data_IF_902320257021
#
_entry.id   IF_902320257021
#
_cell.length_a   1.000
_cell.length_b   1.000
_cell.length_c   1.000
_cell.angle_alpha   90.00
_cell.angle_beta   90.00
_cell.angle_gamma   90.00
#
_symmetry.space_group_name_H-M   'P 1'
#
loop_
_entity.id
_entity.type
_entity.pdbx_description
1 polymer ?
#
# COMPACT_ATOMS: atom_id res chain seq x y z
N UNK A 1 1.44 20.26 2.59
CA UNK A 1 0.28 18.74 3.17
C UNK A 1 -0.75 19.41 4.03
N UNK A 2 -0.65 20.35 4.48
CA UNK A 2 -2.18 20.79 5.15
C UNK A 2 -2.91 21.26 4.04
N UNK A 3 -2.60 22.17 2.98
CA UNK A 3 -3.37 22.63 2.22
C UNK A 3 -4.30 21.43 1.38
N UNK A 4 -3.24 20.59 0.99
CA UNK A 4 -3.92 19.18 0.32
C UNK A 4 -4.90 18.65 1.34
N UNK A 5 -4.70 18.14 2.78
CA UNK A 5 -5.81 17.71 3.15
C UNK A 5 -7.12 18.89 3.49
N UNK A 6 -6.94 20.23 3.81
CA UNK A 6 -7.77 20.90 3.96
C UNK A 6 -8.93 20.82 2.48
N UNK A 7 -8.12 20.62 1.77
CA UNK A 7 -8.94 20.96 0.51
C UNK A 7 -10.00 19.46 0.51
N UNK A 8 -9.63 18.30 0.19
CA UNK A 8 -9.72 16.99 0.99
C UNK A 8 -11.36 17.18 1.62
N UNK A 9 -11.00 17.63 2.84
CA UNK A 9 -12.34 17.69 3.68
C UNK A 9 -13.27 18.50 3.42
N UNK A 10 -12.50 19.66 2.47
CA UNK A 10 -13.42 20.83 2.06
C UNK A 10 -14.97 20.26 0.93
N UNK A 11 -13.93 19.40 0.47
CA UNK A 11 -14.94 18.67 -0.82
C UNK A 11 -15.61 17.78 -0.11
N UNK A 12 -15.14 17.05 0.46
CA UNK A 12 -15.58 15.59 1.50
C UNK A 12 -17.11 16.13 2.23
N UNK A 13 -17.00 16.86 2.70
CA UNK A 13 -17.98 17.72 3.34
C UNK A 13 -19.03 18.53 3.01
N UNK A 14 -18.77 19.16 1.37
CA UNK A 14 -19.82 19.97 0.54
C UNK A 14 -20.65 18.78 -0.13
N UNK A 15 -20.01 17.14 -0.80
CA UNK A 15 -20.66 16.40 -0.89
C UNK A 15 -21.67 15.49 0.05
N UNK A 16 -20.95 15.53 1.62
CA UNK A 16 -21.90 15.23 2.34
C UNK A 16 -21.64 13.86 2.76
N UNK A 17 -20.05 13.23 2.26
CA UNK A 17 -19.69 12.09 1.87
C UNK A 17 -19.40 11.46 3.60
N UNK A 18 -19.64 10.04 3.00
CA UNK A 18 -20.34 9.12 4.24
C UNK A 18 -19.20 7.71 3.98
N UNK A 19 -18.50 7.46 5.22
CA UNK A 19 -17.43 6.24 5.05
C UNK A 19 -15.92 6.96 4.62
N UNK A 20 -15.18 5.42 4.54
CA UNK A 20 -14.17 6.27 3.48
C UNK A 20 -14.09 5.40 2.41
N UNK A 21 -12.76 6.42 1.91
CA UNK A 21 -12.85 7.23 0.67
C UNK A 21 -11.55 8.17 0.53
N UNK A 22 -10.75 8.04 -1.46
CA UNK A 22 -9.73 8.37 -1.15
C UNK A 22 -10.02 9.91 -2.02
N UNK A 23 -9.30 11.00 -1.81
CA UNK A 23 -9.03 11.95 -2.93
C UNK A 23 -7.49 12.26 -3.52
N UNK A 24 -7.51 11.81 -4.55
CA UNK A 24 -6.38 11.59 -5.67
C UNK A 24 -5.74 12.80 -6.20
N UNK A 25 -4.91 13.21 -6.07
CA UNK A 25 -4.36 14.03 -7.08
C UNK A 25 -2.97 14.03 -7.68
N UNK A 26 -2.78 15.26 -8.30
CA UNK A 26 -1.29 14.86 -9.20
C UNK A 26 -0.33 16.04 -8.66
N UNK A 27 0.41 16.06 -8.09
CA UNK A 27 1.73 16.82 -7.67
C UNK A 27 2.54 17.54 -9.16
N UNK A 28 2.92 18.84 -9.16
CA UNK A 28 3.63 19.24 -9.99
C UNK A 28 5.21 18.70 -9.73
N UNK A 29 5.78 18.66 -10.79
CA UNK A 29 7.33 18.80 -11.00
C UNK A 29 8.18 19.38 -9.76
N UNK A 30 7.46 20.79 -9.73
CA UNK A 30 8.00 21.94 -8.73
C UNK A 30 7.73 21.52 -7.37
N UNK A 31 6.97 20.38 -6.80
CA UNK A 31 6.68 20.25 -5.74
C UNK A 31 5.72 21.22 -5.10
N UNK A 32 5.20 22.31 -5.56
CA UNK A 32 4.51 23.08 -5.76
C UNK A 32 2.92 23.48 -5.34
N UNK A 33 2.49 22.96 -6.44
CA UNK A 33 0.90 22.92 -7.01
C UNK A 33 0.48 21.53 -7.05
N UNK A 34 -0.38 21.33 -6.56
CA UNK A 34 -1.55 20.27 -7.10
C UNK A 34 -2.52 20.19 -7.30
N UNK A 35 -3.06 19.64 -8.28
CA UNK A 35 -4.27 19.29 -8.63
C UNK A 35 -5.04 18.05 -8.62
N UNK A 36 -6.38 17.83 -8.36
CA UNK A 36 -7.20 17.17 -8.03
C UNK A 36 -7.23 16.58 -9.46
N UNK A 37 -7.41 15.33 -9.16
CA UNK A 37 -7.66 14.34 -10.17
C UNK A 37 -8.88 13.54 -10.40
N UNK A 38 -9.29 12.67 -9.54
CA UNK A 38 -10.46 11.84 -8.98
C UNK A 38 -10.65 11.85 -7.84
N UNK A 39 -11.94 11.32 -6.97
CA UNK A 39 -12.18 10.59 -5.60
C UNK A 39 -12.60 8.84 -6.00
N UNK A 40 -12.17 8.48 -5.19
CA UNK A 40 -12.02 6.75 -5.07
C UNK A 40 -13.08 6.84 -3.57
N UNK A 41 -14.26 6.08 -3.81
CA UNK A 41 -15.63 6.57 -3.11
C UNK A 41 -15.55 4.91 -2.55
N UNK A 42 -14.63 4.10 -2.13
CA UNK A 42 -14.62 2.95 -1.46
C UNK A 42 -13.38 3.13 -0.72
N UNK A 43 -12.92 1.91 0.51
CA UNK A 43 -12.04 1.86 1.19
C UNK A 43 -10.24 1.14 -0.48
N UNK A 44 -9.66 1.92 -0.13
CA UNK A 44 -8.75 1.61 -1.18
C UNK A 44 -7.79 0.18 -0.82
N UNK A 45 -6.95 0.27 -1.49
CA UNK A 45 -6.46 -1.25 -1.66
C UNK A 45 -4.86 -1.20 -0.50
N UNK A 46 -4.24 0.22 -0.48
CA UNK A 46 -3.02 1.04 0.19
C UNK A 46 -3.68 1.04 1.25
N UNK A 47 -5.11 1.11 1.40
CA UNK A 47 -5.05 1.83 3.31
C UNK A 47 -4.36 1.72 3.87
N UNK A 48 -3.92 0.36 4.01
CA UNK A 48 -3.48 -0.14 5.20
C UNK A 48 -1.75 0.55 5.33
N UNK A 49 -0.99 1.09 4.92
CA UNK A 49 -0.21 2.19 4.69
C UNK A 49 -0.44 3.87 5.83
N UNK A 50 -1.99 3.82 5.70
CA UNK A 50 -2.73 5.06 6.38
C UNK A 50 -2.69 4.22 8.18
N UNK A 51 -3.44 3.21 7.60
CA UNK A 51 -3.95 3.12 8.93
C UNK A 51 -2.18 2.31 9.90
N UNK A 52 -1.34 1.59 9.45
CA UNK A 52 0.05 1.77 9.87
C UNK A 52 0.90 3.09 10.71
N UNK A 53 0.57 4.48 10.33
CA UNK A 53 1.34 5.18 10.87
C UNK A 53 0.23 6.23 11.54
N UNK A 54 -1.32 5.88 11.45
CA UNK A 54 -2.09 6.59 11.93
C UNK A 54 -2.64 6.17 13.24
N UNK A 55 -2.46 4.40 13.71
CA UNK A 55 -2.88 3.89 14.55
C UNK A 55 -4.48 3.45 14.46
N UNK A 56 -4.99 4.03 13.27
CA UNK A 56 -6.52 3.72 13.22
C UNK A 56 -7.01 2.04 12.42
N UNK A 57 -8.07 1.92 12.85
CA UNK A 57 -8.94 0.82 11.78
C UNK A 57 -9.33 1.31 11.02
N UNK A 58 -9.30 1.14 9.82
CA UNK A 58 -10.29 1.97 8.75
C UNK A 58 -11.84 1.13 9.13
N UNK A 59 -11.10 -0.26 8.54
CA UNK A 59 -12.62 -0.97 8.35
C UNK A 59 -13.55 -1.29 9.32
N UNK A 60 -13.23 -1.05 10.90
CA UNK A 60 -13.39 -0.81 12.51
C UNK A 60 -14.34 0.50 12.07
N UNK A 61 -13.61 1.57 11.71
CA UNK A 61 -14.46 3.24 11.64
C UNK A 61 -15.33 2.84 10.33
N UNK A 62 -15.31 2.33 9.17
CA UNK A 62 -16.47 1.70 8.38
C UNK A 62 -17.33 1.64 8.69
N UNK A 63 -17.69 0.74 9.76
CA UNK A 63 -18.36 -0.48 10.06
C UNK A 63 -18.96 0.79 11.59
N UNK A 64 -18.25 1.17 12.38
CA UNK A 64 -18.93 2.16 13.59
C UNK A 64 -19.63 3.23 12.65
N UNK A 65 -19.56 3.83 11.63
CA UNK A 65 -19.90 5.20 11.09
C UNK A 65 -21.18 5.14 10.42
N UNK A 66 -21.21 3.69 9.76
CA UNK A 66 -22.87 3.20 9.45
C UNK A 66 -23.17 3.03 10.35
N UNK A 67 -23.06 2.21 11.55
CA UNK A 67 -23.60 2.33 12.34
C UNK A 67 -24.26 3.26 13.51
N UNK A 68 -23.69 4.85 12.50
CA UNK A 68 -24.23 6.17 13.33
C UNK A 68 -23.69 6.46 14.23
N UNK A 69 -21.95 5.98 14.75
CA UNK A 69 -21.02 6.69 15.46
C UNK A 69 -20.50 7.98 15.08
N UNK A 70 -20.15 8.67 15.62
CA UNK A 70 -19.28 9.95 14.92
C UNK A 70 -17.68 9.34 14.95
N UNK A 71 -17.18 9.89 14.40
CA UNK A 71 -15.93 10.19 14.02
C UNK A 71 -15.12 10.58 15.06
N UNK A 72 -13.74 10.16 15.21
CA UNK A 72 -13.17 10.71 16.64
C UNK A 72 -12.49 12.07 16.40
N UNK A 73 -12.30 12.91 16.71
CA UNK A 73 -11.71 13.92 16.60
C UNK A 73 -10.24 14.35 16.31
N UNK A 74 -10.10 15.25 14.93
CA UNK A 74 -8.75 15.53 14.20
C UNK A 74 -7.58 14.94 15.31
N UNK A 75 -7.49 16.08 16.47
CA UNK A 75 -6.62 15.74 17.43
C UNK A 75 -6.41 14.87 17.74
N UNK A 76 -7.19 13.77 18.15
CA UNK A 76 -7.34 12.30 19.20
C UNK A 76 -5.93 11.36 18.24
N UNK A 77 -5.57 11.79 16.75
CA UNK A 77 -4.44 10.88 16.14
C UNK A 77 -3.68 11.29 15.86
N UNK A 78 -2.36 11.15 15.63
CA UNK A 78 -1.37 11.53 14.84
C UNK A 78 -0.47 10.72 13.48
N UNK A 79 0.06 11.14 12.82
CA UNK A 79 0.75 10.07 11.72
C UNK A 79 2.34 10.18 12.27
N UNK A 80 2.41 8.94 12.42
CA UNK A 80 3.98 8.82 13.36
C UNK A 80 4.81 7.28 11.94
N UNK A 81 5.71 8.06 11.88
CA UNK A 81 7.22 7.22 11.38
C UNK A 81 6.45 6.78 9.93
N UNK A 82 6.69 5.55 9.26
CA UNK A 82 7.10 5.80 7.77
C UNK A 82 5.95 4.22 7.83
N UNK A 83 5.38 4.41 6.47
CA UNK A 83 5.31 2.97 6.31
C UNK A 83 5.43 2.67 4.51
N UNK A 84 5.45 1.05 4.37
CA UNK A 84 5.54 1.05 3.06
C UNK A 84 4.97 -0.39 2.55
N UNK A 85 4.13 -0.66 1.83
CA UNK A 85 3.18 -1.94 1.27
C UNK A 85 4.04 -2.00 -0.49
N UNK A 86 4.31 -3.51 0.04
CA UNK A 86 4.42 -3.97 -1.32
C UNK A 86 3.17 -4.93 -1.75
N UNK A 87 2.58 -4.93 -3.06
CA UNK A 87 1.73 -5.49 -3.51
C UNK A 87 2.32 -7.05 -4.12
N UNK A 88 2.19 -7.93 -3.30
CA UNK A 88 2.43 -9.44 -3.90
C UNK A 88 1.71 -10.41 -4.56
N UNK A 89 2.40 -10.19 -6.17
CA UNK A 89 1.31 -10.64 -7.53
C UNK A 89 2.06 -11.79 -7.78
N UNK A 90 1.23 -12.76 -8.01
CA UNK A 90 1.78 -13.97 -9.39
C UNK A 90 1.80 -13.67 -10.05
N UNK A 91 2.89 -12.98 -10.79
CA UNK A 91 3.90 -12.31 -11.81
C UNK A 91 5.04 -12.72 -12.35
N UNK A 92 5.51 -12.93 -13.51
CA UNK A 92 6.80 -12.64 -13.72
C UNK A 92 7.51 -11.36 -13.64
N UNK A 93 8.17 -11.45 -12.44
CA UNK A 93 9.22 -10.05 -12.00
C UNK A 93 9.69 -9.39 -12.76
N UNK A 94 9.98 -9.35 -13.69
CA UNK A 94 10.58 -8.79 -15.16
C UNK A 94 9.82 -8.33 -16.21
N UNK A 95 9.09 -9.21 -16.88
CA UNK A 95 7.74 -9.34 -17.32
C UNK A 95 6.89 -8.89 -17.42
N UNK A 96 6.14 -9.15 -16.11
CA UNK A 96 4.52 -8.54 -15.50
C UNK A 96 3.84 -9.90 -15.78
N UNK A 97 3.84 -10.61 -17.15
CA UNK A 97 2.78 -11.42 -17.38
C UNK A 97 2.50 -12.48 -16.06
N UNK A 98 1.03 -13.14 -16.20
CA UNK A 98 0.57 -13.28 -14.78
C UNK A 98 1.22 -15.08 -14.79
N UNK A 99 1.50 -15.24 -13.78
CA UNK A 99 2.22 -16.85 -13.03
C UNK A 99 1.25 -17.47 -12.43
N UNK A 100 -0.24 -17.73 -12.70
CA UNK A 100 -1.34 -18.60 -11.71
C UNK A 100 -0.44 -19.93 -12.08
N UNK A 101 -0.76 -21.09 -11.03
CA UNK A 101 -0.48 -21.89 -10.73
C UNK A 101 -0.65 -22.34 -8.83
N UNK A 102 0.07 -23.65 -8.78
CA UNK A 102 -0.14 -24.03 -7.04
C UNK A 102 1.24 -23.63 -6.25
N UNK A 103 1.01 -22.61 -5.50
CA UNK A 103 1.82 -22.08 -4.57
C UNK A 103 2.14 -23.60 -3.93
N UNK A 104 2.85 -24.08 -3.81
CA UNK A 104 3.57 -25.43 -3.04
C UNK A 104 4.52 -24.95 -1.72
N UNK A 105 4.87 -24.27 -1.67
CA UNK A 105 5.56 -23.07 -0.26
C UNK A 105 5.14 -21.95 -0.07
N UNK A 106 4.24 -21.51 1.06
CA UNK A 106 4.23 -20.11 1.93
C UNK A 106 5.34 -19.89 2.96
N UNK A 107 6.34 -19.38 2.69
CA UNK A 107 6.31 -19.21 4.14
C UNK A 107 6.56 -17.62 4.40
N UNK A 108 5.33 -17.10 5.11
CA UNK A 108 5.23 -15.68 5.72
C UNK A 108 6.40 -15.10 5.96
N UNK A 109 6.47 -14.06 5.93
CA UNK A 109 7.21 -12.87 6.81
C UNK A 109 6.57 -12.38 7.94
N UNK A 110 7.42 -12.20 8.93
CA UNK A 110 7.01 -12.46 10.29
C UNK A 110 7.78 -10.91 10.85
N UNK A 111 7.72 -10.56 12.46
CA UNK A 111 8.27 -9.98 13.34
C UNK A 111 7.18 -8.45 13.65
N UNK A 112 7.94 -7.90 14.60
CA UNK A 112 7.77 -6.43 14.84
C UNK A 112 7.54 -5.24 13.51
N UNK A 113 6.27 -4.73 13.59
CA UNK A 113 5.67 -3.79 12.67
C UNK A 113 5.85 -4.71 10.93
N UNK A 114 5.71 -5.66 10.87
CA UNK A 114 5.15 -6.52 9.77
C UNK A 114 4.01 -6.73 9.60
N UNK A 115 3.03 -6.66 8.58
CA UNK A 115 1.58 -6.93 8.70
C UNK A 115 1.81 -7.94 7.15
N UNK A 116 1.04 -8.72 7.15
CA UNK A 116 1.05 -9.27 5.78
C UNK A 116 -0.86 -9.69 6.02
N UNK A 117 -1.69 -9.03 4.57
CA UNK A 117 -2.81 -8.89 4.53
C UNK A 117 -2.82 -10.05 3.33
N UNK A 118 -3.03 -11.31 3.34
CA UNK A 118 -3.02 -12.37 2.64
C UNK A 118 -4.55 -13.28 2.73
N UNK A 119 -4.55 -14.24 1.84
CA UNK A 119 -5.72 -15.23 1.30
C UNK A 119 -5.10 -16.20 1.03
N UNK A 120 -3.69 -16.24 0.34
CA UNK A 120 -3.01 -17.56 -0.37
C UNK A 120 -2.39 -18.04 1.00
N UNK A 121 -2.16 -19.30 0.71
CA UNK A 121 -1.46 -20.07 1.47
C UNK A 121 -0.68 -21.42 1.35
N UNK A 122 -0.19 -22.52 1.30
CA UNK A 122 0.59 -23.68 0.79
C UNK A 122 -0.42 -24.63 0.09
N UNK A 123 -0.51 -24.76 -0.99
CA UNK A 123 -1.51 -25.43 -1.62
C UNK A 123 -2.36 -24.61 -2.22
N UNK A 124 -2.66 -23.43 -1.73
CA UNK A 124 -3.65 -22.47 -2.75
C UNK A 124 -3.29 -22.58 -4.54
N UNK A 125 -4.21 -22.74 -5.03
CA UNK A 125 -4.08 -22.55 -6.62
C UNK A 125 -4.39 -21.17 -6.97
N UNK A 126 -3.65 -20.44 -7.32
CA UNK A 126 -4.36 -19.06 -8.36
C UNK A 126 -4.50 -19.34 -9.48
N UNK A 127 -5.92 -18.59 -9.59
CA UNK A 127 -6.59 -18.99 -11.11
C UNK A 127 -6.17 -18.22 -11.65
N UNK A 128 -6.59 -17.85 -13.20
CA UNK A 128 -6.49 -17.21 -14.50
C UNK A 128 -7.26 -16.19 -14.14
N UNK A 129 -8.71 -16.20 -13.83
CA UNK A 129 -9.86 -15.96 -13.59
C UNK A 129 -9.50 -14.22 -13.15
N UNK A 130 -9.24 -13.38 -12.09
CA UNK A 130 -8.68 -13.11 -11.01
C UNK A 130 -7.83 -12.35 -10.98
N UNK A 131 -7.70 -11.27 -10.27
CA UNK A 131 -6.29 -10.54 -10.24
C UNK A 131 -4.94 -11.10 -9.82
N UNK A 132 -3.90 -11.13 -9.94
CA UNK A 132 -3.19 -11.68 -9.84
C UNK A 132 -2.12 -11.64 -8.25
N UNK A 133 -2.85 -10.43 -7.62
CA UNK A 133 -2.36 -10.13 -6.10
C UNK A 133 -2.75 -11.68 -5.22
N UNK A 134 -1.37 -12.19 -4.35
CA UNK A 134 -1.58 -13.21 -3.57
C UNK A 134 -1.62 -12.39 -2.43
N UNK A 135 -1.45 -10.91 -2.19
CA UNK A 135 -1.08 -10.39 -0.85
C UNK A 135 -0.31 -8.91 -0.50
N UNK A 136 -0.42 -8.38 0.05
CA UNK A 136 0.23 -7.25 0.53
C UNK A 136 1.24 -7.21 1.88
N UNK A 137 2.76 -7.00 1.49
CA UNK A 137 3.03 -6.87 2.72
C UNK A 137 3.75 -5.74 3.12
N UNK A 138 3.08 -5.38 3.89
CA UNK A 138 3.52 -3.79 4.71
C UNK A 138 4.30 -3.79 6.06
N UNK A 139 5.08 -3.00 6.08
CA UNK A 139 6.06 -2.63 7.06
C UNK A 139 5.64 -1.57 7.31
N UNK A 140 6.19 -1.03 8.93
CA UNK A 140 6.56 0.53 9.60
C UNK A 140 7.63 0.65 10.22
N UNK A 141 8.21 1.47 9.88
CA UNK A 141 9.36 2.05 10.78
C UNK A 141 9.06 3.68 11.12
N UNK A 142 10.19 3.79 12.01
CA UNK A 142 10.11 4.93 12.51
C UNK A 142 10.71 6.19 11.79
N UNK A 143 11.01 6.11 10.49
CA UNK A 143 11.28 6.64 9.16
C UNK A 143 11.80 6.27 8.24
N UNK A 144 11.77 6.46 6.87
CA UNK A 144 12.13 6.28 5.63
C UNK A 144 13.13 4.91 5.51
N UNK A 145 13.91 5.68 6.14
CA UNK A 145 14.95 4.01 5.62
C UNK A 145 14.71 2.68 6.59
N UNK A 146 14.67 3.03 7.75
CA UNK A 146 14.07 1.79 8.26
C UNK A 146 13.26 0.97 8.17
N UNK A 147 11.79 1.82 7.33
CA UNK A 147 11.05 1.05 6.97
C UNK A 147 11.33 0.28 5.58
N UNK A 148 12.40 0.77 4.59
CA UNK A 148 13.01 0.50 3.81
C UNK A 148 13.52 -0.91 4.19
N UNK A 149 14.73 -0.62 5.37
CA UNK A 149 15.55 -1.87 5.44
C UNK A 149 14.70 -2.99 6.11
N UNK A 150 13.60 -2.68 6.71
CA UNK A 150 12.49 -3.68 7.15
C UNK A 150 11.72 -4.32 6.10
N UNK A 151 11.38 -3.76 4.86
CA UNK A 151 10.42 -4.36 3.81
C UNK A 151 12.18 -5.36 2.95
N UNK A 152 13.18 -4.72 3.12
CA UNK A 152 13.77 -5.34 2.49
C UNK A 152 14.10 -6.57 3.12
N UNK A 153 14.25 -7.31 4.66
CA UNK A 153 14.44 -7.76 5.34
C UNK A 153 12.92 -8.89 4.96
N UNK A 154 11.53 -8.49 5.45
CA UNK A 154 10.46 -9.03 5.12
C UNK A 154 10.51 -9.73 3.38
N UNK A 155 10.84 -8.91 2.70
CA UNK A 155 10.79 -9.80 1.71
C UNK A 155 11.54 -10.90 1.27
N UNK A 156 13.32 -10.81 1.98
CA UNK A 156 13.89 -12.24 1.55
C UNK A 156 13.57 -13.30 2.46
N UNK A 157 12.62 -12.82 3.44
CA UNK A 157 12.19 -13.82 4.14
C UNK A 157 10.64 -14.12 3.62
N UNK A 158 10.28 -14.05 3.38
CA UNK A 158 9.23 -14.05 2.67
C UNK A 158 9.29 -15.43 1.09
N UNK A 159 8.95 -16.54 1.35
CA UNK A 159 9.31 -17.81 0.33
C UNK A 159 7.79 -18.29 0.02
N UNK A 160 7.66 -17.83 -1.52
CA UNK A 160 6.73 -18.25 -2.22
C UNK A 160 7.47 -19.28 -3.70
N UNK A 161 7.23 -20.38 -3.01
CA UNK A 161 7.34 -21.31 -4.31
C UNK A 161 6.11 -22.28 -5.74
N UNK A 162 6.45 -22.41 -6.38
CA UNK A 162 5.43 -23.39 -7.51
C UNK A 162 5.15 -21.60 -8.95
N UNK A 163 5.16 -20.52 -7.89
CA UNK A 163 4.67 -19.64 -8.95
C UNK A 163 5.88 -18.67 -8.94
N UNK A 164 5.58 -18.05 -10.07
CA UNK A 164 6.70 -16.32 -9.94
C UNK A 164 6.05 -15.26 -9.24
N UNK A 165 6.75 -14.62 -8.67
CA UNK A 165 5.96 -13.40 -8.30
C UNK A 165 6.71 -12.34 -8.15
N UNK A 166 6.09 -10.86 -7.77
CA UNK A 166 7.00 -9.50 -7.80
C UNK A 166 7.78 -9.34 -6.66
N UNK A 167 8.09 -10.12 -5.69
CA UNK A 167 9.19 -10.23 -4.79
C UNK A 167 10.69 -9.40 -4.92
N UNK A 168 11.01 -10.45 -6.02
CA UNK A 168 12.55 -9.87 -6.61
C UNK A 168 12.77 -8.18 -7.19
N UNK A 169 11.30 -8.33 -7.80
CA UNK A 169 11.16 -6.92 -8.75
C UNK A 169 10.80 -5.82 -7.07
N UNK A 170 10.20 -5.99 -6.29
CA UNK A 170 10.56 -5.23 -4.55
C UNK A 170 11.67 -4.80 -4.51
N UNK A 171 12.49 -5.82 -4.09
CA UNK A 171 13.74 -5.90 -3.46
C UNK A 171 14.61 -5.15 -4.22
N UNK A 172 14.82 -5.21 -5.96
CA UNK A 172 15.50 -4.30 -7.08
C UNK A 172 14.73 -3.12 -6.69
N UNK A 173 13.64 -2.40 -6.67
CA UNK A 173 13.29 -1.26 -5.87
C UNK A 173 14.00 -0.82 -4.96
N UNK A 174 13.48 -1.50 -4.29
CA UNK A 174 14.33 -1.00 -2.73
C UNK A 174 15.90 -0.60 -2.68
N UNK A 175 16.41 -1.43 -3.82
CA UNK A 175 17.92 -1.10 -3.58
C UNK A 175 17.90 0.52 -4.58
N UNK A 176 17.43 0.73 -5.25
CA UNK A 176 17.35 1.92 -6.57
C UNK A 176 17.38 2.89 -6.16
N UNK A 177 18.47 3.91 -6.24
CA UNK A 177 19.16 4.97 -5.40
C UNK A 177 18.11 5.70 -5.59
N UNK A 178 17.24 6.68 -6.84
CA UNK A 178 16.08 7.12 -6.96
C UNK A 178 14.82 6.65 -5.93
N UNK A 179 14.56 5.65 -6.02
CA UNK A 179 13.27 5.15 -5.01
C UNK A 179 13.94 5.40 -3.54
N UNK A 180 14.96 5.47 -3.35
CA UNK A 180 15.47 5.13 -1.94
C UNK A 180 15.93 6.77 -1.89
N UNK A 181 16.12 8.18 -2.65
CA UNK A 181 15.94 9.43 -2.62
C UNK A 181 14.46 10.05 -2.65
N UNK A 182 13.45 9.31 -2.80
CA UNK A 182 11.94 9.77 -3.50
C UNK A 182 12.01 10.29 -4.94
N UNK A 183 12.79 10.46 -5.75
CA UNK A 183 13.16 10.81 -7.38
C UNK A 183 12.30 10.02 -8.11
N UNK A 184 11.40 10.18 -7.63
CA UNK A 184 10.63 9.16 -8.27
C UNK A 184 9.24 10.31 -9.14
N UNK A 185 8.58 9.79 -10.34
CA UNK A 185 7.08 10.30 -10.80
C UNK A 185 6.48 9.51 -11.50
N UNK A 186 5.42 9.14 -12.27
CA UNK A 186 4.28 8.59 -12.67
C UNK A 186 4.78 7.65 -13.09
N UNK A 187 5.58 7.99 -14.35
CA UNK A 187 6.00 7.18 -15.45
C UNK A 187 7.61 6.34 -14.86
N UNK A 188 7.81 6.34 -14.13
CA UNK A 188 9.21 5.95 -13.78
C UNK A 188 9.71 4.89 -13.98
N UNK A 189 8.57 3.96 -13.64
CA UNK A 189 8.96 2.44 -13.93
C UNK A 189 8.98 2.49 -15.51
N UNK A 190 8.04 3.18 -16.68
CA UNK A 190 8.36 3.15 -17.97
C UNK A 190 9.34 3.20 -18.40
N UNK A 191 10.09 4.48 -17.83
CA UNK A 191 11.52 5.08 -18.38
C UNK A 191 13.24 4.02 -17.97
N UNK A 192 12.76 3.28 -17.01
CA UNK A 192 13.97 3.04 -16.02
C UNK A 192 14.11 1.54 -16.03
N UNK A 193 12.96 1.12 -16.22
CA UNK A 193 13.05 -0.32 -15.85
C UNK A 193 12.19 -1.52 -17.10
#
# INVERSE_FOLDING_TARGET
RERLLETAIKAAKYIGYVGAGTFEFLLDSNMKDFYFMEMNTRLQVEHTISEMVSGLNLIEWMIKIAQGEKLPKQESFSLKGHAIECRITAEDPKKFYPSPGKITEWIAPGGVNVRLDSHAHANYVVPTHYDSMIGKLIVWGENRERAIAKMKRALKEFKVEGIKTTIPFHLEMLENADFRQAKIHTKYLEENF
#
